data_IF_320161542147
#
_entry.id   IF_320161542147
#
_cell.length_a   1.000
_cell.length_b   1.000
_cell.length_c   1.000
_cell.angle_alpha   90.00
_cell.angle_beta   90.00
_cell.angle_gamma   90.00
#
_symmetry.space_group_name_H-M   'P 1'
#
loop_
_entity.id
_entity.type
_entity.pdbx_description
1 polymer ?
#
# COMPACT_ATOMS: atom_id res chain seq x y z
N UNK A 1 -35.71 -6.19 -22.01
CA UNK A 1 -34.73 -6.43 -20.78
C UNK A 1 -34.67 -4.84 -20.56
N UNK A 2 -34.49 -4.47 -19.28
CA UNK A 2 -33.41 -3.31 -19.63
C UNK A 2 -32.11 -3.19 -19.34
N UNK A 3 -30.99 -2.88 -20.17
CA UNK A 3 -29.69 -2.98 -19.98
C UNK A 3 -29.04 -1.95 -18.81
N UNK A 4 -28.50 -3.27 -17.85
CA UNK A 4 -27.91 -2.42 -16.51
C UNK A 4 -26.12 -2.39 -17.31
N UNK A 5 -26.11 -1.28 -16.66
CA UNK A 5 -24.83 -0.57 -17.12
C UNK A 5 -23.86 -1.11 -15.74
N UNK A 6 -22.23 -1.35 -16.04
CA UNK A 6 -21.49 -1.38 -14.72
C UNK A 6 -20.34 -0.40 -14.68
N UNK A 7 -20.05 0.26 -13.64
CA UNK A 7 -19.34 1.35 -13.38
C UNK A 7 -18.25 0.97 -12.87
N UNK A 8 -17.01 0.95 -13.89
CA UNK A 8 -15.61 0.92 -12.28
C UNK A 8 -15.34 2.30 -12.66
N UNK A 9 -14.52 2.20 -11.44
CA UNK A 9 -13.80 3.68 -11.06
C UNK A 9 -12.39 3.19 -10.44
N UNK A 10 -11.63 3.62 -10.81
CA UNK A 10 -10.06 3.87 -10.82
C UNK A 10 -9.23 4.84 -10.34
N UNK A 11 -8.77 4.29 -9.27
CA UNK A 11 -7.95 5.41 -8.30
C UNK A 11 -8.86 6.56 -7.73
N UNK A 12 -10.33 6.45 -7.73
CA UNK A 12 -11.08 7.53 -7.06
C UNK A 12 -10.39 8.53 -6.23
N UNK A 13 -9.50 8.03 -5.79
CA UNK A 13 -8.57 8.90 -4.15
C UNK A 13 -7.70 9.75 -5.15
N UNK A 14 -7.23 9.20 -5.94
CA UNK A 14 -6.28 10.69 -6.65
C UNK A 14 -6.68 12.24 -6.46
N UNK A 15 -7.09 12.54 -7.20
CA UNK A 15 -7.63 14.35 -7.23
C UNK A 15 -7.71 14.26 -5.75
N UNK A 16 -7.41 13.91 -4.90
CA UNK A 16 -7.48 14.47 -3.74
C UNK A 16 -6.48 14.36 -2.57
N UNK A 17 -5.81 12.86 -2.98
CA UNK A 17 -4.31 12.70 -2.54
C UNK A 17 -3.15 13.42 -3.30
N UNK A 18 -3.61 14.53 -4.56
CA UNK A 18 -2.40 14.68 -5.03
C UNK A 18 -2.49 16.23 -4.48
N UNK A 19 -3.62 16.90 -3.97
CA UNK A 19 -4.31 18.38 -3.54
C UNK A 19 -4.16 18.33 -1.84
N UNK A 20 -3.93 17.22 -1.43
CA UNK A 20 -4.38 16.98 0.19
C UNK A 20 -4.03 18.49 1.10
N UNK A 21 -2.75 19.14 0.57
CA UNK A 21 -2.03 20.02 1.03
C UNK A 21 -1.98 21.39 0.39
N UNK A 22 -2.73 21.38 -0.55
CA UNK A 22 -2.79 22.64 -1.51
C UNK A 22 -4.45 23.51 -1.05
N UNK A 23 -5.10 23.37 0.38
CA UNK A 23 -6.22 24.02 0.85
C UNK A 23 -7.53 23.80 -0.54
N UNK A 24 -7.61 23.08 -1.41
CA UNK A 24 -8.63 22.84 -1.96
C UNK A 24 -8.95 21.08 -2.04
N UNK A 25 -8.33 20.29 -1.13
CA UNK A 25 -9.09 19.17 -0.39
C UNK A 25 -10.60 19.18 -0.45
N UNK A 26 -10.77 20.01 0.55
CA UNK A 26 -12.62 20.03 0.91
C UNK A 26 -13.51 20.24 -0.24
N UNK A 27 -12.75 21.01 -1.34
CA UNK A 27 -13.19 21.44 -2.68
C UNK A 27 -13.96 19.89 -3.68
N UNK A 28 -12.60 19.61 -3.54
CA UNK A 28 -12.06 17.90 -4.22
C UNK A 28 -13.00 16.73 -3.46
N UNK A 29 -12.84 16.62 -2.38
CA UNK A 29 -14.30 16.19 -1.86
C UNK A 29 -15.91 16.11 -1.99
N UNK A 30 -16.06 17.46 -2.23
CA UNK A 30 -17.36 17.51 -2.48
C UNK A 30 -17.22 17.46 -3.98
N UNK A 31 -16.70 17.33 -4.81
CA UNK A 31 -16.76 16.78 -6.46
C UNK A 31 -16.89 15.67 -6.46
N UNK A 32 -16.05 14.68 -5.46
CA UNK A 32 -16.33 13.55 -5.61
C UNK A 32 -17.41 12.82 -5.15
N UNK A 33 -18.12 13.58 -3.86
CA UNK A 33 -19.30 13.30 -3.28
C UNK A 33 -20.38 13.18 -4.53
N UNK A 34 -20.78 14.50 -5.30
CA UNK A 34 -21.68 14.67 -5.92
C UNK A 34 -21.51 14.19 -6.96
N UNK A 35 -20.46 13.53 -7.55
CA UNK A 35 -20.63 12.46 -8.43
C UNK A 35 -20.91 10.77 -8.23
N UNK A 36 -20.50 10.43 -7.07
CA UNK A 36 -20.57 9.42 -6.45
C UNK A 36 -22.42 9.58 -6.39
N UNK A 37 -23.15 10.22 -5.42
CA UNK A 37 -24.33 10.77 -4.79
C UNK A 37 -25.15 10.76 -6.72
N UNK A 38 -24.41 11.33 -7.95
CA UNK A 38 -25.28 10.64 -9.08
C UNK A 38 -25.21 9.19 -9.59
N UNK A 39 -24.51 9.28 -9.34
CA UNK A 39 -24.44 7.27 -9.55
C UNK A 39 -25.12 6.63 -8.59
N UNK A 40 -25.52 7.18 -7.35
CA UNK A 40 -26.16 5.98 -6.57
C UNK A 40 -27.67 6.42 -6.81
N UNK A 41 -28.37 7.98 -7.62
CA UNK A 41 -29.39 8.42 -7.94
C UNK A 41 -29.94 7.61 -9.15
N UNK A 42 -28.70 6.90 -9.77
CA UNK A 42 -28.97 5.84 -11.12
C UNK A 42 -29.25 4.67 -10.36
N UNK A 43 -29.28 4.15 -9.65
CA UNK A 43 -28.85 2.72 -9.01
C UNK A 43 -29.85 1.87 -9.59
N UNK A 44 -31.30 1.70 -9.64
CA UNK A 44 -32.06 0.88 -10.61
C UNK A 44 -31.49 0.41 -12.07
N UNK A 45 -30.79 1.36 -12.92
CA UNK A 45 -29.94 0.93 -14.16
C UNK A 45 -28.55 0.62 -13.79
N UNK A 46 -28.33 0.30 -12.53
CA UNK A 46 -26.75 -0.03 -12.81
C UNK A 46 -26.84 -1.84 -11.96
N UNK A 47 -25.93 -2.67 -12.95
CA UNK A 47 -25.84 -3.80 -12.67
C UNK A 47 -25.01 -4.12 -11.17
N UNK A 48 -23.62 -3.20 -11.35
CA UNK A 48 -22.83 -3.44 -10.44
C UNK A 48 -21.64 -2.18 -10.55
N UNK A 49 -21.12 -1.71 -9.61
CA UNK A 49 -20.07 -0.33 -9.09
C UNK A 49 -19.20 -0.97 -8.25
N UNK A 50 -17.94 -0.51 -9.05
CA UNK A 50 -16.80 -1.34 -8.34
C UNK A 50 -15.55 -0.26 -8.74
N UNK A 51 -15.27 0.33 -7.02
CA UNK A 51 -13.85 1.50 -7.00
C UNK A 51 -12.95 1.13 -6.48
N UNK A 52 -11.82 1.62 -6.92
CA UNK A 52 -10.69 0.75 -6.74
C UNK A 52 -9.88 2.65 -6.13
N UNK A 53 -8.68 2.46 -5.13
CA UNK A 53 -8.38 3.99 -4.56
C UNK A 53 -7.20 3.00 -3.63
N UNK A 54 -6.27 4.15 -3.47
CA UNK A 54 -5.31 3.39 -2.09
C UNK A 54 -5.60 3.91 -1.22
N UNK A 55 -5.75 5.49 -0.93
CA UNK A 55 -6.25 5.83 0.29
C UNK A 55 -7.17 6.26 0.75
N UNK A 56 -7.92 5.82 1.90
CA UNK A 56 -9.29 6.04 2.18
C UNK A 56 -10.12 7.44 2.42
N UNK A 57 -11.08 7.05 1.99
CA UNK A 57 -11.78 8.45 2.63
C UNK A 57 -12.79 7.65 3.78
N UNK A 58 -12.74 8.42 4.82
CA UNK A 58 -13.77 7.85 5.84
C UNK A 58 -15.22 7.54 5.42
N UNK A 59 -15.75 6.39 5.64
CA UNK A 59 -17.24 5.98 5.02
C UNK A 59 -18.31 7.23 5.53
N UNK A 60 -18.15 8.40 6.44
CA UNK A 60 -18.69 9.19 7.32
C UNK A 60 -18.63 10.74 6.43
N UNK A 61 -17.69 10.50 5.22
CA UNK A 61 -16.99 11.86 4.61
C UNK A 61 -17.70 12.07 3.33
N UNK A 62 -17.78 10.91 2.20
CA UNK A 62 -17.94 10.57 0.81
C UNK A 62 -18.95 9.79 1.02
N UNK A 63 -19.45 8.92 1.41
CA UNK A 63 -20.18 8.03 1.39
C UNK A 63 -21.06 7.72 2.44
N UNK A 64 -21.57 8.68 3.43
CA UNK A 64 -22.57 8.55 4.37
C UNK A 64 -24.09 8.30 4.04
N UNK A 65 -23.98 9.05 3.03
CA UNK A 65 -25.24 8.75 1.95
C UNK A 65 -25.11 7.28 1.73
N UNK A 66 -23.89 7.16 0.84
CA UNK A 66 -24.31 5.61 0.42
C UNK A 66 -23.91 4.29 1.54
N UNK A 67 -25.72 3.83 1.76
CA UNK A 67 -25.46 2.57 2.71
C UNK A 67 -25.40 1.29 2.10
N UNK A 68 -25.37 1.43 1.08
CA UNK A 68 -24.96 0.33 -0.02
C UNK A 68 -23.27 -0.25 -0.12
N UNK A 69 -22.51 0.43 0.38
CA UNK A 69 -20.88 0.31 -0.13
C UNK A 69 -20.35 -0.89 0.92
N UNK A 70 -20.34 -1.97 0.23
CA UNK A 70 -19.26 -2.88 0.78
C UNK A 70 -17.52 -2.75 0.94
N UNK A 71 -16.83 -2.41 1.72
CA UNK A 71 -15.50 -2.60 1.59
C UNK A 71 -14.93 -3.61 1.90
N UNK A 72 -14.36 -4.23 0.98
CA UNK A 72 -13.86 -5.43 0.95
C UNK A 72 -12.05 -5.48 0.92
N UNK A 73 -11.71 -4.04 1.21
CA UNK A 73 -9.83 -3.79 1.33
C UNK A 73 -9.34 -4.49 2.43
N UNK A 74 -9.76 -4.82 3.24
CA UNK A 74 -9.24 -5.61 4.32
C UNK A 74 -10.16 -6.81 5.27
N UNK A 75 -11.02 -7.71 3.71
CA UNK A 75 -11.58 -8.89 3.66
C UNK A 75 -10.75 -9.87 3.59
N UNK A 76 -10.55 -11.00 4.13
CA UNK A 76 -10.32 -12.25 4.34
C UNK A 76 -10.14 -12.99 3.09
N UNK A 77 -11.44 -12.81 2.46
CA UNK A 77 -11.87 -13.54 1.11
C UNK A 77 -11.15 -13.23 0.05
N UNK A 78 -10.46 -11.81 0.15
CA UNK A 78 -9.83 -11.04 -0.96
C UNK A 78 -8.53 -10.92 -0.81
N UNK A 79 -7.96 -11.72 0.35
CA UNK A 79 -6.75 -11.09 0.27
C UNK A 79 -5.64 -11.09 -0.38
N UNK A 80 -5.92 -12.44 -1.50
CA UNK A 80 -5.25 -12.64 -2.41
C UNK A 80 -5.40 -11.74 -3.96
N UNK A 81 -6.20 -11.36 -3.77
CA UNK A 81 -6.88 -10.69 -5.80
C UNK A 81 -6.31 -9.50 -5.49
N UNK A 82 -5.48 -9.18 -5.11
CA UNK A 82 -4.33 -7.79 -5.33
C UNK A 82 -2.92 -7.90 -5.87
N UNK A 83 -2.52 -9.49 -5.98
CA UNK A 83 -1.15 -9.77 -5.84
C UNK A 83 -1.29 -11.36 -6.84
N UNK A 84 0.47 -11.67 -6.43
CA UNK A 84 0.60 -13.13 -6.78
C UNK A 84 0.53 -13.56 -5.19
N UNK A 85 0.21 -14.90 -5.14
CA UNK A 85 0.49 -15.91 -4.35
C UNK A 85 1.97 -17.02 -4.72
N UNK A 86 2.38 -17.56 -3.61
CA UNK A 86 4.09 -18.29 -4.47
C UNK A 86 3.36 -18.83 -5.25
N UNK A 87 2.40 -19.77 -4.93
CA UNK A 87 1.50 -21.04 -6.05
C UNK A 87 1.46 -20.31 -7.23
N UNK A 88 0.55 -19.54 -7.26
CA UNK A 88 0.33 -18.55 -8.78
C UNK A 88 1.90 -18.13 -9.33
N UNK A 89 2.80 -17.83 -8.56
CA UNK A 89 3.54 -17.08 -9.57
C UNK A 89 4.68 -18.66 -9.56
N UNK A 90 4.90 -19.52 -9.06
CA UNK A 90 5.14 -20.72 -9.97
C UNK A 90 4.50 -21.59 -10.32
N UNK A 91 3.49 -21.16 -10.76
CA UNK A 91 2.57 -22.13 -12.09
C UNK A 91 2.52 -21.44 -13.08
N UNK A 92 2.57 -20.27 -12.96
CA UNK A 92 2.21 -19.18 -14.20
C UNK A 92 3.46 -18.50 -14.62
N UNK A 93 5.07 -18.63 -13.87
CA UNK A 93 5.55 -17.76 -14.44
C UNK A 93 6.89 -19.11 -14.57
N UNK A 94 6.55 -19.99 -14.48
CA UNK A 94 7.77 -21.17 -14.49
C UNK A 94 8.57 -20.76 -15.70
N UNK A 95 8.42 -20.71 -16.92
CA UNK A 95 9.68 -20.79 -17.84
C UNK A 95 10.28 -19.36 -17.54
N UNK A 96 9.37 -18.25 -16.99
CA UNK A 96 10.19 -17.04 -16.69
C UNK A 96 10.99 -17.19 -15.99
N UNK A 97 10.49 -17.87 -14.65
CA UNK A 97 11.55 -18.50 -13.22
C UNK A 97 12.59 -19.54 -13.96
N UNK A 98 12.45 -20.35 -14.81
CA UNK A 98 13.48 -21.14 -15.50
C UNK A 98 15.09 -20.67 -16.30
N UNK A 99 14.59 -19.58 -17.68
CA UNK A 99 15.19 -18.79 -17.90
C UNK A 99 16.10 -17.56 -17.05
N UNK A 100 15.42 -16.81 -16.26
CA UNK A 100 15.95 -16.26 -15.40
C UNK A 100 16.90 -17.05 -14.33
N UNK A 101 17.10 -18.49 -13.95
CA UNK A 101 17.84 -18.80 -13.10
C UNK A 101 18.77 -19.33 -13.56
N UNK A 102 18.89 -19.82 -15.21
CA UNK A 102 19.86 -20.06 -16.04
C UNK A 102 20.77 -19.14 -16.21
N UNK A 103 20.61 -17.65 -16.10
CA UNK A 103 21.59 -16.60 -16.14
C UNK A 103 22.02 -16.18 -14.47
N UNK A 104 21.77 -17.20 -13.53
CA UNK A 104 22.35 -16.88 -12.01
C UNK A 104 23.12 -18.08 -11.90
N UNK A 105 24.13 -18.06 -11.21
CA UNK A 105 24.92 -19.40 -10.59
C UNK A 105 23.80 -19.84 -9.23
N UNK A 106 22.70 -19.66 -9.02
CA UNK A 106 22.11 -20.22 -7.81
C UNK A 106 21.07 -21.47 -7.93
N UNK A 107 21.36 -21.60 -7.09
CA UNK A 107 20.27 -23.14 -7.28
C UNK A 107 18.85 -22.38 -6.98
N UNK A 108 17.85 -23.03 -7.51
CA UNK A 108 16.69 -23.22 -7.79
C UNK A 108 15.59 -22.43 -6.66
N UNK A 109 16.49 -23.04 -5.26
CA UNK A 109 15.55 -22.91 -4.33
C UNK A 109 16.20 -21.38 -3.36
N UNK A 110 17.52 -21.07 -3.72
CA UNK A 110 18.06 -19.74 -3.37
C UNK A 110 17.20 -18.56 -4.19
N UNK A 111 17.18 -18.73 -5.27
CA UNK A 111 16.97 -17.82 -6.36
C UNK A 111 15.25 -17.83 -5.91
N UNK A 112 14.65 -18.68 -6.00
CA UNK A 112 12.69 -18.68 -5.13
C UNK A 112 13.01 -17.37 -3.72
N UNK A 113 14.09 -18.00 -2.69
CA UNK A 113 14.28 -17.71 -1.37
C UNK A 113 14.78 -15.94 -1.87
N UNK A 114 15.95 -15.80 -2.77
CA UNK A 114 15.86 -14.70 -2.77
C UNK A 114 14.78 -13.28 -3.77
N UNK A 115 14.07 -13.99 -4.23
CA UNK A 115 13.00 -13.40 -4.84
C UNK A 115 11.95 -12.88 -4.33
N UNK A 116 11.26 -14.34 -3.19
CA UNK A 116 10.44 -14.18 -2.00
C UNK A 116 11.09 -12.69 -1.27
N UNK A 117 11.96 -13.14 -0.59
CA UNK A 117 12.57 -11.98 0.17
C UNK A 117 12.51 -10.36 -0.40
N UNK A 118 12.67 -10.48 -1.71
CA UNK A 118 12.94 -8.86 -2.12
C UNK A 118 11.23 -8.38 -2.57
N UNK A 119 10.33 -9.21 -3.20
CA UNK A 119 8.90 -9.24 -3.40
C UNK A 119 7.69 -9.83 -3.07
N UNK A 120 7.71 -10.69 -2.35
CA UNK A 120 6.78 -11.07 -1.69
C UNK A 120 6.71 -10.61 -0.29
N UNK A 121 5.22 -10.34 0.73
CA UNK A 121 5.36 -9.72 1.64
C UNK A 121 3.84 -8.90 2.12
N UNK A 122 3.73 -8.47 1.50
CA UNK A 122 2.22 -7.28 1.55
C UNK A 122 0.86 -8.55 1.89
N UNK A 123 0.10 -7.79 2.83
CA UNK A 123 -1.14 -8.91 3.62
C UNK A 123 -2.31 -7.82 3.37
N UNK A 124 -3.16 -8.13 2.87
CA UNK A 124 -4.62 -7.21 3.28
C UNK A 124 -4.99 -7.58 4.45
N UNK A 125 -4.81 -8.67 5.02
CA UNK A 125 -5.75 -9.47 6.04
C UNK A 125 -4.51 -9.76 7.14
N UNK A 126 -4.95 -9.63 8.62
CA UNK A 126 -3.94 -9.96 9.84
C UNK A 126 -3.59 -11.47 9.50
N UNK A 127 -4.22 -12.57 9.28
CA UNK A 127 -4.44 -14.29 9.01
C UNK A 127 -4.14 -14.19 7.65
N UNK A 128 -4.00 -13.38 7.22
CA UNK A 128 -3.87 -13.81 5.59
C UNK A 128 -2.88 -14.45 4.91
N UNK A 129 -2.76 -14.83 3.82
CA UNK A 129 -1.40 -15.50 2.50
C UNK A 129 -0.97 -13.82 2.40
N UNK A 130 0.41 -14.02 2.39
CA UNK A 130 1.66 -13.12 1.64
C UNK A 130 1.21 -12.68 0.09
N UNK A 131 1.08 -11.77 -0.21
CA UNK A 131 1.45 -11.99 -1.35
C UNK A 131 2.47 -10.91 -2.25
N UNK A 132 3.13 -11.70 -3.56
CA UNK A 132 3.78 -10.90 -4.58
C UNK A 132 3.09 -9.09 -5.24
N UNK A 133 4.33 -8.29 -4.96
CA UNK A 133 3.43 -6.99 -5.64
C UNK A 133 3.80 -7.22 -7.59
N UNK A 134 2.29 -6.92 -7.87
CA UNK A 134 2.34 -8.00 -9.21
C UNK A 134 3.49 -6.46 -10.35
N UNK A 135 3.46 -5.68 -10.20
CA UNK A 135 4.27 -4.59 -10.60
C UNK A 135 5.80 -4.81 -10.19
N UNK A 136 6.45 -5.37 -9.27
CA UNK A 136 7.63 -5.63 -8.94
C UNK A 136 8.17 -7.10 -9.69
N UNK A 137 7.49 -8.12 -9.65
CA UNK A 137 7.33 -9.34 -10.79
C UNK A 137 7.69 -9.09 -11.76
N UNK A 138 6.51 -8.52 -12.77
CA UNK A 138 6.59 -8.09 -13.78
C UNK A 138 7.38 -7.29 -14.12
N UNK A 139 8.52 -6.34 -13.76
CA UNK A 139 9.74 -6.25 -13.85
C UNK A 139 10.75 -6.62 -13.98
N UNK A 140 11.01 -7.04 -12.75
CA UNK A 140 11.81 -8.34 -12.63
C UNK A 140 12.19 -9.13 -14.00
N UNK A 141 10.92 -9.97 -14.75
CA UNK A 141 11.05 -10.67 -15.82
C UNK A 141 11.50 -9.66 -16.96
N UNK A 142 10.76 -9.05 -16.89
CA UNK A 142 11.12 -8.07 -17.75
C UNK A 142 12.83 -7.84 -18.13
N UNK A 143 13.42 -7.54 -17.48
CA UNK A 143 14.58 -6.86 -17.26
C UNK A 143 15.28 -8.60 -17.03
N UNK A 144 14.73 -9.62 -17.40
CA UNK A 144 15.07 -11.18 -17.62
C UNK A 144 15.79 -12.03 -16.71
N UNK A 145 15.27 -11.00 -15.19
CA UNK A 145 14.68 -12.13 -14.14
C UNK A 145 16.20 -12.65 -13.65
N UNK A 146 17.10 -11.82 -13.41
CA UNK A 146 18.49 -12.04 -12.92
C UNK A 146 18.53 -11.02 -11.77
N UNK A 147 18.69 -9.65 -12.02
CA UNK A 147 18.53 -8.55 -11.40
C UNK A 147 17.52 -7.98 -10.28
N UNK A 148 17.84 -8.34 -8.88
CA UNK A 148 17.07 -8.70 -7.35
C UNK A 148 17.13 -6.94 -7.26
N UNK A 149 16.55 -6.06 -8.53
CA UNK A 149 16.39 -4.66 -7.89
C UNK A 149 15.55 -4.44 -7.68
N UNK A 150 15.47 -3.15 -7.35
CA UNK A 150 14.01 -2.47 -5.81
C UNK A 150 13.43 -1.63 -7.42
N UNK A 151 11.93 -2.42 -7.76
CA UNK A 151 11.23 -1.99 -9.29
C UNK A 151 10.00 -1.25 -8.54
N UNK A 152 9.67 -1.17 -7.04
CA UNK A 152 8.53 -0.53 -6.58
C UNK A 152 9.12 1.12 -6.51
N UNK A 153 9.99 1.67 -6.47
CA UNK A 153 10.70 2.66 -6.40
C UNK A 153 9.95 3.76 -7.31
N UNK A 154 9.88 3.09 -8.66
CA UNK A 154 9.64 4.16 -9.52
C UNK A 154 8.15 4.23 -10.00
N UNK A 155 7.24 3.89 -9.73
CA UNK A 155 5.71 3.43 -10.00
C UNK A 155 5.16 4.19 -8.64
N UNK A 156 5.51 4.38 -7.35
CA UNK A 156 4.78 4.73 -6.68
C UNK A 156 3.96 6.05 -6.12
N UNK A 157 3.12 6.29 -7.05
CA UNK A 157 2.00 7.60 -7.11
C UNK A 157 1.48 8.55 -5.72
N UNK A 158 1.87 7.87 -4.92
CA UNK A 158 1.79 8.52 -3.46
C UNK A 158 2.95 8.77 -2.67
N UNK A 159 4.09 8.64 -3.00
CA UNK A 159 5.18 8.96 -2.41
C UNK A 159 5.52 10.55 -2.19
N UNK A 160 4.97 11.11 -3.08
CA UNK A 160 4.66 13.37 -2.32
C UNK A 160 3.86 13.26 -1.51
N UNK A 161 2.75 12.37 -1.01
CA UNK A 161 1.87 12.43 0.12
C UNK A 161 2.24 12.07 1.26
N UNK A 162 3.12 10.75 1.06
CA UNK A 162 3.73 9.86 2.03
C UNK A 162 4.95 10.56 3.10
N UNK A 163 5.73 11.23 1.81
CA UNK A 163 6.73 12.18 2.66
C UNK A 163 6.42 13.62 2.96
N UNK A 164 5.65 14.12 2.38
CA UNK A 164 4.96 15.30 3.23
C UNK A 164 4.17 15.51 4.37
N UNK A 165 3.44 14.21 4.72
CA UNK A 165 2.80 13.76 6.15
C UNK A 165 3.72 13.24 6.53
N UNK A 166 5.17 12.86 6.71
CA UNK A 166 5.67 12.08 7.82
C UNK A 166 6.51 13.65 8.70
N UNK A 167 6.95 14.14 7.32
CA UNK A 167 7.63 15.90 7.38
C UNK A 167 6.70 16.60 8.46
N UNK A 168 5.50 16.70 8.06
CA UNK A 168 4.52 17.50 8.65
C UNK A 168 4.18 16.89 10.48
N UNK A 169 4.37 15.47 9.79
CA UNK A 169 4.38 14.81 11.11
C UNK A 169 5.12 14.74 12.28
N UNK A 170 6.52 15.47 11.93
CA UNK A 170 7.93 14.73 12.24
C UNK A 170 7.79 13.32 12.50
N UNK A 171 7.82 12.67 11.78
CA UNK A 171 7.63 11.19 11.91
C UNK A 171 8.52 10.81 12.08
N UNK A 172 9.31 9.98 13.21
CA UNK A 172 9.94 9.38 13.17
C UNK A 172 10.17 7.59 13.44
N UNK A 173 10.27 7.08 12.08
CA UNK A 173 10.19 5.94 11.82
C UNK A 173 11.00 4.42 12.70
N UNK A 174 11.73 4.84 13.85
CA UNK A 174 12.04 4.19 14.66
C UNK A 174 11.47 4.02 15.87
N UNK A 175 11.01 5.55 15.90
CA UNK A 175 9.84 5.44 17.74
C UNK A 175 8.72 4.94 17.13
N UNK A 176 8.21 5.39 16.06
CA UNK A 176 6.86 5.70 16.05
C UNK A 176 6.12 4.42 14.94
N UNK A 177 7.01 3.20 14.85
CA UNK A 177 6.74 2.04 14.28
C UNK A 177 6.71 1.11 15.21
N UNK A 178 7.11 1.49 16.65
CA UNK A 178 7.29 0.09 17.87
C UNK A 178 5.40 0.06 18.19
N UNK A 179 4.71 0.92 18.66
CA UNK A 179 3.65 1.27 18.97
C UNK A 179 2.93 -0.07 18.29
N UNK A 180 2.12 -0.76 18.27
CA UNK A 180 1.40 -1.81 18.09
C UNK A 180 -0.08 -1.03 17.47
N UNK A 181 -0.99 -1.52 16.30
CA UNK A 181 -2.17 -0.61 15.49
C UNK A 181 -3.27 -1.98 15.61
N UNK A 182 -3.79 -1.23 15.79
CA UNK A 182 -5.47 -2.45 15.31
C UNK A 182 -6.11 -2.17 14.23
N UNK A 183 -6.83 -2.85 13.90
CA UNK A 183 -7.26 -3.11 12.30
C UNK A 183 -8.41 -1.36 12.35
N UNK A 184 -9.07 -1.26 13.03
CA UNK A 184 -9.91 -0.15 13.59
C UNK A 184 -8.75 1.03 12.97
N UNK A 185 -7.96 1.54 13.45
CA UNK A 185 -6.91 2.53 13.25
C UNK A 185 -6.44 2.51 12.06
N UNK A 186 -6.16 1.41 10.97
CA UNK A 186 -5.91 1.81 9.46
C UNK A 186 -7.07 1.87 8.78
N UNK A 187 -8.14 1.30 9.08
CA UNK A 187 -9.25 1.32 8.37
C UNK A 187 -9.91 2.47 8.53
N UNK A 188 -9.79 3.35 9.74
CA UNK A 188 -10.98 4.49 10.09
C UNK A 188 -10.05 5.86 9.95
N UNK A 189 -9.21 5.59 8.87
CA UNK A 189 -8.37 6.72 8.32
C UNK A 189 -9.32 7.55 7.16
N UNK A 190 -8.99 8.77 7.66
CA UNK A 190 -9.29 9.91 6.36
C UNK A 190 -8.18 11.10 5.72
N UNK A 191 -8.21 10.76 4.81
CA UNK A 191 -6.97 11.48 4.16
C UNK A 191 -7.50 12.89 4.53
N UNK A 192 -8.23 13.53 4.65
CA UNK A 192 -9.01 14.94 5.21
C UNK A 192 -8.48 15.76 6.38
N UNK A 193 -8.14 14.48 7.10
CA UNK A 193 -7.69 14.71 8.78
C UNK A 193 -6.38 15.20 8.43
N UNK A 194 -5.54 14.87 6.99
CA UNK A 194 -4.20 15.64 6.82
C UNK A 194 -3.90 17.07 6.87
N UNK A 195 -5.27 17.22 6.63
CA UNK A 195 -5.19 18.71 5.92
C UNK A 195 -4.66 20.24 7.42
N UNK A 196 -4.84 19.13 8.16
CA UNK A 196 -4.88 19.67 9.78
C UNK A 196 -3.45 20.20 10.39
N UNK A 197 -3.79 21.59 11.31
CA UNK A 197 -1.75 21.86 11.15
C UNK A 197 -1.09 20.62 12.33
N UNK A 198 -1.83 19.57 12.84
CA UNK A 198 -1.51 18.52 13.56
C UNK A 198 -1.88 17.27 13.05
N UNK A 199 -0.74 16.84 12.51
CA UNK A 199 -0.92 15.26 12.03
C UNK A 199 0.02 14.22 12.46
N UNK A 200 -1.30 13.54 13.26
CA UNK A 200 -0.61 12.45 14.23
C UNK A 200 0.19 11.44 13.37
N UNK A 201 1.51 10.47 14.16
CA UNK A 201 2.13 9.56 13.78
C UNK A 201 1.25 8.57 13.27
N UNK A 202 0.18 8.23 14.16
CA UNK A 202 -1.11 6.84 13.70
C UNK A 202 -1.64 7.48 11.96
N UNK A 203 -1.90 8.58 11.97
CA UNK A 203 -2.26 9.25 10.74
C UNK A 203 -1.22 8.71 9.61
N UNK A 204 -0.13 8.67 9.44
CA UNK A 204 1.48 8.79 9.18
C UNK A 204 1.01 6.66 8.73
N UNK A 205 1.29 6.24 9.77
CA UNK A 205 1.16 4.72 10.19
C UNK A 205 -0.36 4.39 8.67
N UNK A 206 -1.39 4.47 9.35
CA UNK A 206 -2.29 4.08 8.40
C UNK A 206 -1.50 4.74 6.75
N UNK A 207 -1.64 5.33 6.60
CA UNK A 207 -1.37 5.98 5.14
C UNK A 207 -0.31 5.26 4.37
N UNK A 208 0.86 4.80 5.46
CA UNK A 208 2.05 4.09 4.85
C UNK A 208 1.22 2.47 4.99
N UNK A 209 0.39 2.17 5.25
CA UNK A 209 0.33 0.72 5.03
C UNK A 209 -0.78 0.89 4.21
N UNK A 210 -1.59 1.76 3.99
CA UNK A 210 -2.75 2.00 2.64
C UNK A 210 -2.14 2.28 1.28
N UNK A 211 -0.67 2.99 1.67
CA UNK A 211 0.14 3.18 0.23
C UNK A 211 1.21 2.13 -0.31
N UNK A 212 1.17 0.62 0.42
CA UNK A 212 2.01 -0.21 0.06
C UNK A 212 3.09 -0.25 1.18
N UNK A 213 4.08 0.76 1.39
CA UNK A 213 5.23 0.71 2.31
C UNK A 213 5.37 -0.23 3.54
N UNK A 214 4.24 -0.05 4.00
CA UNK A 214 3.98 -1.31 5.44
C UNK A 214 3.40 -2.43 5.33
N UNK A 215 2.94 -3.58 5.94
CA UNK A 215 2.66 -4.30 6.14
C UNK A 215 1.55 -4.61 7.42
N UNK A 216 0.77 -5.61 7.47
CA UNK A 216 0.04 -6.14 8.91
C UNK A 216 1.94 -7.36 8.95
N UNK A 217 2.17 -7.55 10.36
CA UNK A 217 2.90 -8.15 10.62
C UNK A 217 2.17 -9.15 11.33
N UNK A 218 2.60 -9.97 12.85
CA UNK A 218 2.02 -11.05 13.26
C UNK A 218 0.73 -10.13 14.50
N UNK A 219 0.25 -10.73 14.59
CA UNK A 219 -0.99 -10.64 15.73
C UNK A 219 -0.18 -10.76 17.22
N UNK A 220 -0.64 -9.56 18.09
CA UNK A 220 -0.38 -9.20 19.50
C UNK A 220 -1.09 -10.69 19.88
N UNK A 221 -0.98 -11.08 21.35
CA UNK A 221 -2.13 -11.95 21.97
C UNK A 221 -3.31 -11.04 22.46
N UNK A 222 -4.24 -11.70 21.87
CA UNK A 222 -5.60 -11.22 22.13
C UNK A 222 -6.34 -10.90 20.81
N UNK A 223 -5.32 -10.82 19.52
CA UNK A 223 -6.03 -10.63 18.40
C UNK A 223 -6.36 -9.31 17.55
N UNK A 224 -6.76 -8.29 18.46
CA UNK A 224 -7.31 -6.79 18.43
C UNK A 224 -5.87 -6.17 17.71
N UNK A 225 -4.70 -6.38 18.08
CA UNK A 225 -3.83 -5.60 17.43
C UNK A 225 -2.34 -6.11 17.19
N UNK A 226 -1.69 -5.39 15.80
CA UNK A 226 -0.77 -6.20 15.45
C UNK A 226 0.44 -5.22 14.80
N UNK A 227 1.91 -5.56 14.75
CA UNK A 227 2.65 -4.55 14.42
C UNK A 227 2.82 -4.12 13.24
N UNK A 228 2.97 -2.99 12.41
CA UNK A 228 3.15 -2.63 10.90
C UNK A 228 4.73 -2.90 11.07
N UNK A 229 5.04 -3.49 9.48
CA UNK A 229 6.39 -3.90 9.49
C UNK A 229 6.71 -3.62 7.79
N UNK A 230 7.37 -3.24 7.59
CA UNK A 230 7.90 -3.25 5.88
C UNK A 230 7.70 -4.94 5.24
N UNK A 231 7.06 -4.96 4.03
CA UNK A 231 6.93 -6.02 3.61
C UNK A 231 8.18 -6.77 3.04
N UNK A 232 8.63 -6.53 2.29
CA UNK A 232 10.06 -7.13 1.61
C UNK A 232 11.21 -5.89 1.64
N UNK A 233 12.28 -6.73 1.52
CA UNK A 233 13.41 -5.28 1.37
C UNK A 233 13.13 -4.45 0.44
N UNK A 234 12.85 -4.59 -0.95
CA UNK A 234 12.61 -3.45 -1.92
C UNK A 234 11.86 -2.21 -0.94
N UNK A 235 11.06 -2.31 -0.25
CA UNK A 235 9.78 -1.39 0.12
C UNK A 235 10.55 -0.60 1.45
N UNK A 236 11.51 -1.23 2.54
CA UNK A 236 12.34 -1.27 3.16
C UNK A 236 13.25 0.05 2.76
N UNK A 237 13.96 -0.39 1.32
CA UNK A 237 14.66 0.24 0.73
C UNK A 237 14.70 1.32 0.39
N UNK A 238 13.52 1.73 -0.27
CA UNK A 238 12.91 2.62 -0.79
C UNK A 238 12.37 3.55 0.39
N UNK A 239 12.10 3.20 1.07
CA UNK A 239 11.39 4.34 2.07
C UNK A 239 12.95 4.90 2.90
N UNK A 240 14.08 3.88 2.87
CA UNK A 240 15.16 4.34 3.56
C UNK A 240 15.95 5.28 2.61
N UNK A 241 15.72 5.02 1.34
CA UNK A 241 16.45 6.06 0.42
C UNK A 241 15.75 7.62 0.01
N UNK A 242 14.31 7.41 0.35
CA UNK A 242 13.26 8.50 -0.19
C UNK A 242 13.01 9.32 1.33
N UNK A 243 13.75 8.78 2.25
CA UNK A 243 13.76 9.88 3.51
C UNK A 243 14.96 9.93 3.76
N UNK A 244 14.76 10.89 4.26
CA UNK A 244 15.99 11.86 5.33
C UNK A 244 17.66 11.11 5.14
N UNK A 245 18.40 11.54 4.30
CA UNK A 245 19.82 11.66 4.87
C UNK A 245 20.05 12.42 5.53
N UNK A 246 19.35 13.26 6.01
CA UNK A 246 19.62 13.92 6.82
C UNK A 246 19.34 14.26 8.22
N UNK A 247 17.89 12.96 8.23
CA UNK A 247 17.08 12.75 9.98
C UNK A 247 17.60 11.50 10.26
N UNK A 248 18.13 10.38 9.31
CA UNK A 248 18.20 9.20 9.74
C UNK A 248 20.02 8.99 10.38
N UNK A 249 20.60 10.35 10.65
CA UNK A 249 21.89 10.27 12.37
C UNK A 249 21.21 9.63 13.23
N UNK A 250 21.57 8.24 13.83
CA UNK A 250 21.06 8.12 15.57
C UNK A 250 21.76 9.68 15.79
N UNK A 251 21.28 10.35 16.95
CA UNK A 251 21.64 11.06 17.60
C UNK A 251 22.98 10.40 18.56
N UNK A 252 23.93 10.09 18.66
CA UNK A 252 25.24 9.43 19.52
C UNK A 252 25.17 7.89 19.10
N UNK A 253 26.61 7.68 18.17
CA UNK A 253 26.85 6.71 18.51
C UNK A 253 28.24 6.86 17.41
N UNK A 254 29.56 7.14 17.42
CA UNK A 254 30.44 6.83 17.08
C UNK A 254 30.72 5.77 16.87
N UNK A 255 30.96 5.04 15.59
CA UNK A 255 32.05 4.08 15.35
C UNK A 255 32.76 3.96 13.94
N UNK A 256 34.01 3.87 13.79
CA UNK A 256 35.02 4.08 12.43
C UNK A 256 34.63 2.88 12.13
N UNK A 257 35.56 3.18 10.93
CA UNK A 257 36.24 1.69 10.09
C UNK A 257 35.18 1.33 8.59
N UNK A 258 35.35 1.30 6.91
CA UNK A 258 36.62 0.49 6.67
C UNK A 258 35.02 -0.04 5.82
N UNK A 259 34.85 -0.27 4.60
CA UNK A 259 35.76 -0.08 2.90
C UNK A 259 34.88 -0.15 1.90
N UNK A 260 35.64 0.17 0.85
CA UNK A 260 35.07 -0.30 -0.35
C UNK A 260 34.21 -0.86 -0.46
#
# INVERSE_FOLDING_TARGET
>A
EKWKCVILVDEYDKPLSDNVFTGEAEGMRNVIRCFFEVIRAMAECLRFVFITGVTRYAKVSIFSSMNNLFDISMDESYSSMFGYTQKELEANFADMIEAGLARTSLSKNDYLDRFKVKYDGYRFAIDSEKVYNPVSVGMFFAKGGKDFDSFWADTGGNAKLVVDAAKRANFNIVADLKCPVTKSLVSSYDIIEMTGSDISPDLVNSLLYQSGYLTMGESLPGGQAFKLVFPNECDSWNIRQRSLRDRFRPQGAFLSHGLL
#
